data_IF_500989079633
#
_entry.id   IF_500989079633
#
_cell.length_a   1.000
_cell.length_b   1.000
_cell.length_c   1.000
_cell.angle_alpha   90.00
_cell.angle_beta   90.00
_cell.angle_gamma   90.00
#
_symmetry.space_group_name_H-M   'P 1'
#
loop_
_entity.id
_entity.type
_entity.pdbx_description
1 polymer ?
#
# COMPACT_ATOMS: atom_id res chain seq x y z
N UNK A 1 38.95 7.85 -28.54
CA UNK A 1 37.95 7.60 -27.00
C UNK A 1 39.02 7.83 -26.39
N UNK A 2 38.18 8.25 -25.45
CA UNK A 2 39.07 9.26 -23.94
C UNK A 2 38.40 8.26 -22.41
N UNK A 3 39.21 8.85 -21.68
CA UNK A 3 39.00 8.44 -20.20
C UNK A 3 38.21 9.36 -19.75
N UNK A 4 36.91 8.85 -19.14
CA UNK A 4 35.59 9.67 -18.56
C UNK A 4 36.51 11.14 -17.45
N UNK A 5 37.28 10.16 -16.63
CA UNK A 5 37.67 10.71 -15.57
C UNK A 5 38.87 12.53 -16.15
N UNK A 6 39.47 12.22 -16.90
CA UNK A 6 40.41 13.43 -17.32
C UNK A 6 40.53 13.99 -19.16
N UNK A 7 39.88 13.44 -19.70
CA UNK A 7 39.48 13.77 -21.36
C UNK A 7 40.70 13.84 -22.31
N UNK A 8 41.79 12.50 -21.77
CA UNK A 8 42.77 11.73 -22.45
C UNK A 8 42.12 10.80 -23.11
N UNK A 9 42.57 10.67 -24.32
CA UNK A 9 42.33 9.75 -25.25
C UNK A 9 43.28 8.04 -24.52
N UNK A 10 42.31 6.93 -24.66
CA UNK A 10 43.95 6.11 -24.80
C UNK A 10 44.93 5.62 -25.07
N UNK A 11 45.97 5.37 -24.40
CA UNK A 11 46.91 5.09 -25.54
C UNK A 11 47.78 3.83 -24.78
N UNK A 12 48.64 2.76 -25.30
CA UNK A 12 49.17 1.66 -25.44
C UNK A 12 50.44 1.88 -24.47
N UNK A 13 51.13 3.57 -24.19
CA UNK A 13 52.15 3.08 -22.82
C UNK A 13 51.82 4.29 -21.62
N UNK A 14 51.15 4.89 -22.05
CA UNK A 14 51.05 6.08 -21.04
C UNK A 14 49.41 5.90 -20.27
N UNK A 15 48.19 6.42 -21.10
CA UNK A 15 46.90 6.31 -20.92
C UNK A 15 46.13 5.02 -21.30
N UNK A 16 46.86 3.85 -20.12
CA UNK A 16 46.10 2.25 -20.50
C UNK A 16 44.79 2.22 -20.00
N UNK A 17 43.80 1.69 -20.94
CA UNK A 17 42.54 2.19 -20.23
C UNK A 17 41.85 0.46 -19.61
N UNK A 18 41.64 0.31 -18.69
CA UNK A 18 41.42 -0.43 -17.67
C UNK A 18 39.65 -0.54 -17.14
N UNK A 19 39.67 -1.37 -17.35
CA UNK A 19 37.61 -2.14 -17.18
C UNK A 19 37.19 -2.20 -15.34
N UNK A 20 36.25 -1.68 -15.22
CA UNK A 20 35.94 -1.43 -14.03
C UNK A 20 35.15 -2.74 -13.38
N UNK A 21 35.64 -3.91 -12.86
CA UNK A 21 34.81 -5.05 -13.34
C UNK A 21 33.15 -4.57 -12.46
N UNK A 22 32.70 -4.10 -11.66
CA UNK A 22 31.43 -4.35 -10.68
C UNK A 22 30.18 -2.87 -12.36
N UNK A 23 30.61 -2.41 -13.37
CA UNK A 23 30.32 -1.71 -14.00
C UNK A 23 30.30 -1.52 -15.22
N UNK A 24 31.38 -1.79 -15.51
CA UNK A 24 31.95 -2.15 -17.26
C UNK A 24 32.58 -0.59 -17.36
N UNK A 25 32.66 0.27 -17.06
CA UNK A 25 33.18 1.10 -16.59
C UNK A 25 34.70 1.33 -17.13
N UNK A 26 35.01 2.12 -18.12
CA UNK A 26 36.42 1.67 -18.20
C UNK A 26 36.98 3.26 -17.97
N UNK A 27 38.53 3.74 -17.28
CA UNK A 27 39.03 4.40 -17.07
C UNK A 27 40.55 4.32 -17.44
N UNK A 28 41.50 5.41 -17.22
CA UNK A 28 42.78 5.24 -17.66
C UNK A 28 43.66 4.86 -16.29
N UNK A 29 44.84 4.06 -16.71
CA UNK A 29 45.50 3.58 -15.22
C UNK A 29 45.30 4.81 -14.28
N UNK A 30 46.25 5.33 -14.69
CA UNK A 30 46.53 6.73 -14.34
C UNK A 30 45.51 7.31 -13.51
N UNK A 31 44.09 7.55 -13.97
CA UNK A 31 43.25 7.87 -13.25
C UNK A 31 43.03 6.71 -11.87
N UNK A 32 42.85 5.34 -12.04
CA UNK A 32 42.74 4.91 -11.25
C UNK A 32 43.43 5.12 -10.11
N UNK A 33 45.33 4.66 -10.30
CA UNK A 33 45.84 5.18 -9.65
C UNK A 33 45.30 6.31 -8.74
N UNK A 34 45.08 7.37 -8.88
CA UNK A 34 44.52 8.63 -8.33
C UNK A 34 43.10 8.07 -7.75
N UNK A 35 42.40 7.53 -7.64
CA UNK A 35 40.86 6.92 -6.82
C UNK A 35 40.75 5.27 -6.56
N UNK A 36 42.24 4.95 -6.31
CA UNK A 36 42.29 3.49 -5.58
C UNK A 36 42.48 3.71 -4.26
N UNK A 37 41.44 3.39 -3.23
CA UNK A 37 41.27 3.86 -2.05
C UNK A 37 40.24 2.83 -1.22
N UNK A 38 41.28 2.23 -0.12
CA UNK A 38 40.75 0.87 0.61
C UNK A 38 40.58 0.00 -0.36
N UNK A 39 41.18 -0.48 -1.04
CA UNK A 39 41.14 -1.21 -2.31
C UNK A 39 39.96 -1.25 -2.96
N UNK A 40 39.48 -0.50 -3.04
CA UNK A 40 38.42 -0.56 -3.85
C UNK A 40 38.14 1.16 -5.11
N UNK A 41 37.14 1.65 -5.83
CA UNK A 41 37.00 2.73 -7.06
C UNK A 41 35.62 2.75 -6.19
N UNK A 42 35.29 4.02 -6.16
CA UNK A 42 34.05 4.23 -6.61
C UNK A 42 33.71 4.69 -8.58
N UNK A 43 33.40 4.66 -9.41
CA UNK A 43 33.14 4.75 -10.25
C UNK A 43 32.56 5.89 -10.79
N UNK A 44 33.08 6.93 -11.33
CA UNK A 44 33.28 8.52 -11.40
C UNK A 44 31.47 8.82 -12.46
N UNK A 45 31.41 7.89 -13.60
CA UNK A 45 30.36 7.90 -14.39
C UNK A 45 29.35 6.94 -13.48
N UNK A 46 29.04 6.51 -12.94
CA UNK A 46 27.72 5.85 -12.13
C UNK A 46 27.55 5.65 -10.94
N UNK A 47 28.94 5.75 -9.84
CA UNK A 47 29.22 5.64 -8.53
C UNK A 47 29.17 4.62 -8.01
N UNK A 48 29.14 3.60 -8.90
CA UNK A 48 28.99 2.11 -8.42
C UNK A 48 30.40 1.75 -7.93
N UNK A 49 31.03 0.98 -6.69
CA UNK A 49 32.31 0.93 -6.33
C UNK A 49 32.46 -0.82 -6.88
N UNK A 50 33.71 -0.07 -7.37
CA UNK A 50 34.52 -2.05 -8.15
C UNK A 50 35.51 -2.22 -6.77
N UNK A 51 35.60 -3.42 -6.35
CA UNK A 51 36.78 -3.88 -5.37
C UNK A 51 38.10 -4.67 -6.36
N UNK A 52 38.89 -4.52 -5.90
CA UNK A 52 40.20 -5.33 -6.27
C UNK A 52 41.36 -5.11 -5.30
N UNK A 53 42.28 -5.83 -5.06
CA UNK A 53 43.57 -6.22 -4.19
C UNK A 53 44.62 -5.38 -4.84
N UNK A 54 44.84 -5.25 -5.58
CA UNK A 54 45.53 -3.64 -6.68
C UNK A 54 44.75 -3.35 -7.71
N UNK A 55 45.40 -1.95 -8.38
CA UNK A 55 45.20 -1.14 -9.42
C UNK A 55 45.30 -2.72 -10.68
N UNK A 56 46.43 -2.89 -10.74
CA UNK A 56 46.79 -3.92 -12.28
C UNK A 56 45.95 -4.98 -11.83
N UNK A 57 44.44 -5.23 -10.73
CA UNK A 57 43.56 -6.53 -10.59
C UNK A 57 42.47 -5.86 -11.30
N UNK A 58 42.57 -4.80 -12.44
CA UNK A 58 41.11 -4.44 -12.86
C UNK A 58 41.86 -4.97 -14.47
N UNK A 59 40.98 -5.72 -15.23
CA UNK A 59 41.53 -6.05 -16.94
C UNK A 59 41.54 -4.92 -17.43
N UNK A 60 42.47 -4.63 -18.23
CA UNK A 60 42.86 -3.89 -19.65
C UNK A 60 41.65 -4.28 -20.55
N UNK A 61 41.57 -3.00 -20.80
CA UNK A 61 40.27 -2.66 -22.37
C UNK A 61 41.10 -3.43 -23.47
N UNK A 62 41.09 -4.66 -23.84
CA UNK A 62 41.49 -4.84 -25.15
C UNK A 62 40.93 -4.86 -25.69
N UNK A 63 39.86 -4.14 -26.27
CA UNK A 63 38.65 -3.99 -27.27
C UNK A 63 38.94 -2.48 -27.95
N UNK A 64 38.97 -1.59 -26.97
CA UNK A 64 39.68 0.14 -26.83
C UNK A 64 41.19 0.18 -27.38
N UNK A 65 41.79 -1.06 -27.28
CA UNK A 65 43.47 -1.03 -27.58
C UNK A 65 43.67 -1.41 -28.94
N UNK A 66 42.31 -2.70 -29.54
CA UNK A 66 42.39 -2.99 -30.63
C UNK A 66 41.79 -2.29 -31.82
N UNK A 67 40.71 -1.56 -30.96
CA UNK A 67 40.18 0.02 -32.11
C UNK A 67 41.00 0.67 -32.30
N UNK A 68 41.89 1.50 -31.69
CA UNK A 68 43.16 1.94 -32.36
C UNK A 68 44.29 1.48 -33.31
N UNK A 69 44.28 -0.02 -33.34
CA UNK A 69 45.18 -0.63 -33.93
C UNK A 69 44.71 -1.39 -35.02
N UNK A 70 42.67 -0.83 -35.29
CA UNK A 70 42.57 -1.80 -36.27
C UNK A 70 41.92 -1.31 -37.22
N UNK A 71 42.72 0.67 -37.51
CA UNK A 71 43.19 1.12 -38.98
C UNK A 71 43.61 0.09 -39.72
N UNK A 72 44.21 -0.94 -39.48
CA UNK A 72 44.61 -2.30 -40.43
C UNK A 72 44.43 -3.81 -39.81
N UNK A 73 42.75 -3.87 -39.81
CA UNK A 73 42.43 -5.44 -39.71
C UNK A 73 42.66 -6.25 -40.98
N UNK A 74 44.29 -6.86 -40.75
CA UNK A 74 44.49 -7.90 -41.66
C UNK A 74 43.64 -9.17 -41.92
N UNK A 75 43.27 -9.40 -42.72
CA UNK A 75 42.45 -10.67 -42.55
C UNK A 75 43.24 -11.90 -42.84
N UNK A 76 44.51 -12.19 -41.96
CA UNK A 76 45.37 -12.99 -41.80
C UNK A 76 45.19 -13.98 -40.22
N UNK A 77 45.23 -15.38 -40.71
CA UNK A 77 45.85 -16.33 -39.38
C UNK A 77 46.82 -15.72 -38.62
N UNK A 78 46.95 -15.49 -37.36
CA UNK A 78 48.10 -15.28 -36.30
C UNK A 78 48.68 -15.59 -36.16
N UNK A 79 48.57 -17.20 -36.52
CA UNK A 79 49.98 -18.18 -36.28
C UNK A 79 50.57 -18.14 -37.48
N UNK A 80 50.27 -18.03 -38.81
CA UNK A 80 50.64 -18.16 -40.32
C UNK A 80 51.27 -17.16 -40.78
N UNK A 81 50.56 -16.16 -40.15
CA UNK A 81 50.45 -14.63 -41.25
C UNK A 81 50.29 -14.89 -42.90
N UNK A 82 49.18 -16.12 -42.79
CA UNK A 82 48.65 -16.56 -44.05
C UNK A 82 46.93 -15.84 -44.27
N UNK A 83 46.50 -15.74 -45.43
CA UNK A 83 45.40 -15.06 -46.02
C UNK A 83 44.25 -16.05 -45.03
N UNK A 84 43.04 -15.71 -44.53
CA UNK A 84 41.95 -16.43 -43.54
C UNK A 84 40.67 -16.75 -44.92
N UNK A 85 40.95 -18.56 -45.15
CA UNK A 85 40.20 -18.80 -46.52
C UNK A 85 38.43 -19.58 -45.99
N UNK A 86 39.17 -20.39 -45.01
CA UNK A 86 37.99 -21.29 -44.63
C UNK A 86 37.51 -21.29 -42.87
N UNK A 87 36.42 -21.76 -42.63
CA UNK A 87 35.70 -22.09 -41.15
C UNK A 87 35.67 -23.13 -40.84
N UNK A 88 36.16 -23.56 -40.13
CA UNK A 88 36.00 -25.25 -39.61
C UNK A 88 34.42 -25.23 -38.71
N UNK A 89 33.77 -25.96 -38.58
CA UNK A 89 32.36 -26.01 -37.75
C UNK A 89 32.48 -26.70 -36.91
N UNK A 90 34.08 -27.43 -36.62
CA UNK A 90 33.93 -28.00 -35.86
C UNK A 90 34.57 -27.51 -33.89
N UNK A 91 35.83 -26.92 -34.32
CA UNK A 91 36.38 -25.93 -33.63
C UNK A 91 35.36 -24.39 -33.76
N UNK A 92 34.88 -23.91 -34.16
CA UNK A 92 34.38 -22.98 -34.38
C UNK A 92 35.59 -21.72 -34.77
N UNK A 93 36.11 -22.30 -35.62
CA UNK A 93 37.62 -21.34 -35.77
C UNK A 93 37.76 -21.12 -37.45
N UNK A 94 38.46 -19.41 -37.69
CA UNK A 94 39.18 -19.24 -38.97
C UNK A 94 40.47 -19.93 -39.29
N UNK A 95 40.14 -20.57 -40.39
CA UNK A 95 41.69 -20.90 -40.60
C UNK A 95 41.76 -20.35 -42.14
N UNK A 96 43.54 -20.31 -42.05
CA UNK A 96 44.07 -20.55 -43.24
C UNK A 96 44.77 -21.45 -43.73
N UNK A 97 45.31 -21.78 -44.86
CA UNK A 97 45.92 -22.73 -45.71
C UNK A 97 46.67 -23.55 -44.72
N UNK A 98 47.15 -22.91 -44.27
CA UNK A 98 48.76 -23.93 -42.95
C UNK A 98 47.59 -24.52 -41.77
N UNK A 99 47.35 -23.87 -41.31
CA UNK A 99 45.88 -24.24 -40.28
C UNK A 99 45.22 -25.61 -40.95
N UNK A 100 44.85 -25.74 -41.96
CA UNK A 100 44.24 -26.94 -42.35
C UNK A 100 45.18 -27.86 -42.94
N UNK A 101 46.36 -28.01 -43.51
CA UNK A 101 47.10 -28.54 -43.76
C UNK A 101 47.98 -29.29 -42.78
N UNK A 102 48.36 -28.69 -41.50
CA UNK A 102 49.56 -28.91 -40.61
C UNK A 102 48.95 -28.86 -38.98
N UNK A 103 47.83 -27.84 -38.48
CA UNK A 103 47.04 -27.62 -37.07
C UNK A 103 46.11 -29.06 -37.37
N UNK A 104 45.92 -29.82 -38.06
CA UNK A 104 45.45 -31.11 -37.35
C UNK A 104 43.57 -30.79 -37.96
N UNK A 105 43.19 -29.88 -38.58
CA UNK A 105 41.90 -29.24 -39.42
C UNK A 105 41.62 -30.56 -40.23
N UNK A 106 42.47 -30.96 -41.28
CA UNK A 106 41.90 -32.22 -42.39
C UNK A 106 40.97 -32.50 -42.33
N UNK A 107 40.60 -33.22 -40.81
CA UNK A 107 39.06 -34.26 -40.77
C UNK A 107 38.42 -33.75 -40.38
N UNK A 108 37.97 -32.07 -40.25
CA UNK A 108 36.97 -31.65 -38.96
C UNK A 108 36.27 -31.25 -40.59
N UNK A 109 34.73 -30.90 -40.53
CA UNK A 109 33.51 -30.39 -41.71
C UNK A 109 33.96 -28.79 -41.18
N UNK A 110 34.36 -28.44 -42.76
CA UNK A 110 34.78 -27.03 -42.76
C UNK A 110 34.25 -26.67 -43.90
N UNK A 111 33.91 -25.21 -44.65
CA UNK A 111 33.47 -24.61 -45.76
C UNK A 111 34.26 -23.35 -45.78
N UNK A 112 34.24 -22.64 -47.06
CA UNK A 112 34.76 -21.23 -47.37
C UNK A 112 34.15 -20.18 -46.25
N UNK A 113 34.74 -19.17 -45.73
CA UNK A 113 34.09 -18.22 -45.36
C UNK A 113 32.68 -17.59 -45.43
N UNK A 114 32.46 -17.52 -46.66
CA UNK A 114 31.52 -17.11 -47.62
C UNK A 114 29.90 -18.35 -47.22
N UNK A 115 30.45 -19.16 -47.57
CA UNK A 115 29.35 -20.42 -46.58
C UNK A 115 28.81 -20.33 -45.42
N UNK A 116 29.80 -20.38 -44.80
CA UNK A 116 29.73 -20.63 -43.10
C UNK A 116 29.15 -19.06 -42.97
N UNK A 117 29.58 -17.67 -42.81
CA UNK A 117 29.11 -16.26 -43.09
C UNK A 117 27.43 -16.13 -43.51
N UNK A 118 26.88 -16.54 -44.60
CA UNK A 118 25.65 -17.02 -45.25
C UNK A 118 24.53 -18.27 -44.21
N UNK A 119 25.12 -19.32 -43.64
CA UNK A 119 24.74 -20.42 -43.09
C UNK A 119 24.26 -19.65 -41.68
N UNK A 120 25.68 -18.90 -41.08
CA UNK A 120 25.37 -18.35 -39.90
C UNK A 120 24.60 -16.88 -39.59
N UNK A 121 24.18 -16.16 -40.67
CA UNK A 121 23.60 -15.00 -41.14
C UNK A 121 21.66 -15.70 -40.91
N UNK A 122 21.65 -16.73 -41.72
CA UNK A 122 20.06 -17.58 -41.62
C UNK A 122 20.07 -17.72 -40.51
N UNK A 123 21.05 -18.09 -39.73
CA UNK A 123 20.43 -18.96 -38.18
C UNK A 123 20.51 -17.49 -37.20
N UNK A 124 20.83 -16.70 -37.53
CA UNK A 124 20.89 -14.96 -36.86
C UNK A 124 19.17 -14.86 -37.20
N UNK A 125 18.62 -14.45 -38.52
CA UNK A 125 18.02 -14.28 -38.96
C UNK A 125 16.46 -15.16 -38.05
N UNK A 126 16.57 -16.35 -37.97
CA UNK A 126 15.90 -17.24 -37.71
C UNK A 126 15.20 -16.72 -35.97
N UNK A 127 16.51 -16.57 -35.61
CA UNK A 127 17.16 -16.57 -34.31
C UNK A 127 16.22 -14.76 -33.73
N UNK A 128 16.55 -13.75 -34.60
CA UNK A 128 15.85 -12.40 -34.67
C UNK A 128 14.28 -12.40 -34.64
N UNK A 129 13.57 -13.32 -35.86
CA UNK A 129 12.34 -13.35 -36.08
C UNK A 129 11.51 -14.11 -34.49
N UNK A 130 12.51 -14.91 -33.64
CA UNK A 130 12.28 -15.83 -32.83
C UNK A 130 11.76 -14.68 -32.21
N UNK A 131 12.73 -13.84 -31.38
CA UNK A 131 13.12 -12.69 -30.73
C UNK A 131 12.07 -11.69 -30.89
N UNK A 132 11.83 -11.33 -32.28
CA UNK A 132 10.53 -10.18 -32.04
C UNK A 132 8.99 -10.58 -31.73
N UNK A 133 8.80 -12.01 -32.25
CA UNK A 133 7.71 -12.79 -31.89
C UNK A 133 7.86 -12.65 -30.02
N UNK A 134 8.82 -13.05 -29.66
CA UNK A 134 8.74 -13.23 -28.14
C UNK A 134 8.16 -11.54 -27.45
N UNK A 135 8.93 -10.60 -28.02
CA UNK A 135 9.19 -9.52 -27.59
C UNK A 135 7.32 -8.85 -27.79
N UNK A 136 6.67 -9.16 -28.79
CA UNK A 136 5.45 -8.45 -29.17
C UNK A 136 4.74 -9.58 -28.00
N UNK A 137 4.93 -10.91 -28.00
CA UNK A 137 3.81 -11.80 -27.00
C UNK A 137 4.06 -11.17 -25.22
N UNK A 138 5.79 -10.74 -25.26
CA UNK A 138 5.20 -10.02 -23.65
C UNK A 138 5.03 -8.90 -23.92
N UNK A 139 4.89 -7.50 -24.63
CA UNK A 139 4.16 -6.25 -24.72
C UNK A 139 2.42 -7.07 -24.11
N UNK A 140 2.14 -7.60 -25.33
CA UNK A 140 0.75 -7.88 -25.29
C UNK A 140 -0.20 -8.49 -23.30
N UNK A 141 1.22 -9.15 -23.17
CA UNK A 141 0.88 -9.82 -21.88
C UNK A 141 1.02 -8.63 -20.93
N UNK A 142 1.77 -7.97 -20.72
CA UNK A 142 2.13 -6.34 -20.16
C UNK A 142 0.93 -5.70 -20.38
N UNK A 143 0.57 -5.39 -21.46
CA UNK A 143 -0.84 -4.80 -21.87
C UNK A 143 -1.74 -5.11 -21.05
N UNK A 144 -2.11 -6.46 -21.03
CA UNK A 144 -3.45 -7.37 -20.40
C UNK A 144 -3.19 -7.13 -18.57
N UNK A 145 -1.88 -6.94 -18.19
CA UNK A 145 -1.21 -7.46 -16.71
C UNK A 145 -1.90 -5.81 -16.54
N UNK A 146 -1.69 -4.58 -16.95
CA UNK A 146 -1.99 -3.06 -17.08
C UNK A 146 -3.51 -2.99 -17.10
N UNK A 147 -4.36 -3.75 -17.51
CA UNK A 147 -5.96 -3.78 -17.76
C UNK A 147 -6.19 -4.67 -16.68
N UNK A 148 -5.59 -5.70 -16.86
CA UNK A 148 -6.10 -6.47 -15.09
C UNK A 148 -5.99 -5.67 -13.84
N UNK A 149 -4.65 -4.68 -13.68
CA UNK A 149 -4.45 -4.35 -12.17
C UNK A 149 -5.65 -2.89 -12.48
N UNK A 150 -5.65 -2.26 -13.54
CA UNK A 150 -6.57 -1.07 -13.65
C UNK A 150 -8.15 -1.19 -13.02
N UNK A 151 -8.28 -2.39 -13.87
CA UNK A 151 -10.18 -3.34 -13.46
C UNK A 151 -10.12 -3.69 -11.70
N UNK A 152 -8.45 -4.41 -11.36
CA UNK A 152 -8.64 -4.59 -10.06
C UNK A 152 -8.82 -2.89 -8.86
N UNK A 153 -8.11 -1.97 -9.31
CA UNK A 153 -7.61 -0.98 -8.60
C UNK A 153 -9.31 -0.16 -8.38
N UNK A 154 -10.13 -0.08 -9.81
CA UNK A 154 -11.33 0.33 -10.38
C UNK A 154 -12.62 -0.55 -9.53
N UNK A 155 -12.35 -1.88 -9.10
CA UNK A 155 -13.38 -2.11 -8.47
C UNK A 155 -13.06 -2.25 -6.99
N UNK A 156 -12.21 -2.45 -6.47
CA UNK A 156 -11.05 -1.69 -4.93
C UNK A 156 -12.18 -0.30 -4.57
N UNK A 157 -11.85 0.67 -5.13
CA UNK A 157 -12.05 2.10 -4.63
C UNK A 157 -13.74 2.26 -4.83
N UNK A 158 -14.22 1.30 -5.73
CA UNK A 158 -15.89 1.21 -5.80
C UNK A 158 -16.55 0.51 -4.35
N UNK A 159 -15.36 -0.33 -4.16
CA UNK A 159 -16.45 -0.77 -2.94
C UNK A 159 -15.68 -0.38 -1.63
N UNK A 160 -14.74 0.50 -1.75
CA UNK A 160 -14.62 1.06 -0.48
C UNK A 160 -15.35 2.57 -0.67
N UNK A 161 -15.92 2.93 -1.69
CA UNK A 161 -16.91 3.66 -1.70
C UNK A 161 -18.12 3.59 -0.89
N UNK A 162 -18.60 2.41 -1.81
CA UNK A 162 -19.76 1.29 -1.78
C UNK A 162 -19.76 1.21 0.15
N UNK A 163 -18.84 0.72 0.82
CA UNK A 163 -19.04 0.95 2.05
C UNK A 163 -19.26 2.09 2.72
N UNK A 164 -17.75 2.51 2.57
CA UNK A 164 -17.74 3.71 3.07
C UNK A 164 -18.88 4.97 3.07
N UNK A 165 -20.22 4.75 2.29
CA UNK A 165 -21.35 5.33 2.28
C UNK A 165 -22.03 4.64 3.21
N UNK A 166 -22.63 3.45 2.93
CA UNK A 166 -23.15 2.41 4.05
C UNK A 166 -22.73 3.38 5.14
N UNK A 167 -21.56 2.72 5.49
CA UNK A 167 -21.43 3.42 7.12
C UNK A 167 -21.57 5.02 7.46
N UNK A 168 -21.52 5.79 6.54
CA UNK A 168 -21.86 7.33 6.70
C UNK A 168 -23.23 7.64 6.44
N UNK A 169 -24.00 7.18 5.71
CA UNK A 169 -25.44 7.24 5.91
C UNK A 169 -25.91 6.58 7.44
N UNK A 170 -25.55 5.83 8.22
CA UNK A 170 -26.02 5.01 9.36
C UNK A 170 -25.20 6.18 10.34
N UNK A 171 -24.49 6.80 10.12
CA UNK A 171 -23.48 7.88 11.31
C UNK A 171 -24.55 9.57 10.69
N UNK A 172 -24.81 9.61 9.78
CA UNK A 172 -25.62 10.79 9.32
C UNK A 172 -27.20 10.49 9.83
N UNK A 173 -27.68 9.58 10.30
CA UNK A 173 -29.15 9.31 10.10
C UNK A 173 -28.62 9.34 11.97
N UNK A 174 -28.03 8.55 12.84
CA UNK A 174 -27.81 8.73 14.00
C UNK A 174 -27.59 10.25 14.33
N UNK A 175 -26.20 10.70 13.87
CA UNK A 175 -26.63 12.06 14.26
C UNK A 175 -27.71 13.33 14.17
N UNK A 176 -28.38 12.61 13.04
CA UNK A 176 -29.49 13.96 12.70
C UNK A 176 -30.89 13.30 14.17
N UNK A 177 -30.44 12.22 13.99
CA UNK A 177 -32.07 11.67 15.50
C UNK A 177 -31.43 12.35 16.35
N UNK A 178 -29.69 11.96 16.90
CA UNK A 178 -29.72 12.53 18.46
C UNK A 178 -29.86 14.23 18.44
N UNK A 179 -29.57 14.85 17.27
CA UNK A 179 -30.00 16.45 17.44
C UNK A 179 -31.45 16.48 17.87
N UNK A 180 -32.01 15.77 17.01
CA UNK A 180 -33.76 15.88 17.23
C UNK A 180 -34.29 15.69 18.55
N UNK A 181 -33.42 14.61 19.53
CA UNK A 181 -33.50 14.17 20.42
C UNK A 181 -33.10 15.04 21.79
N UNK A 182 -32.11 15.53 21.49
CA UNK A 182 -31.69 16.52 22.83
C UNK A 182 -32.14 18.32 22.02
N UNK A 183 -32.78 18.22 21.12
CA UNK A 183 -33.40 19.34 20.78
C UNK A 183 -34.78 19.80 21.61
N UNK A 184 -35.36 18.30 21.15
CA UNK A 184 -37.09 18.16 22.13
C UNK A 184 -37.06 17.80 23.40
N UNK A 185 -35.85 17.65 23.96
CA UNK A 185 -35.85 17.45 25.40
C UNK A 185 -35.33 18.93 25.96
N UNK A 186 -34.89 20.10 25.29
CA UNK A 186 -34.36 21.44 25.75
C UNK A 186 -35.84 22.03 25.73
N UNK A 187 -36.20 21.62 24.50
CA UNK A 187 -37.77 22.84 24.48
C UNK A 187 -38.75 22.13 25.25
N UNK A 188 -38.97 20.41 26.04
CA UNK A 188 -39.76 20.33 27.11
C UNK A 188 -39.61 20.90 28.28
N UNK A 189 -37.94 21.12 28.51
CA UNK A 189 -37.54 21.29 29.80
C UNK A 189 -37.76 23.22 29.92
N UNK A 190 -37.71 24.00 28.56
CA UNK A 190 -37.61 25.12 28.81
C UNK A 190 -39.39 25.59 29.32
N UNK A 191 -40.03 24.41 28.09
CA UNK A 191 -41.36 25.16 28.37
C UNK A 191 -42.21 24.62 30.16
N UNK A 192 -41.96 23.99 30.88
CA UNK A 192 -41.96 23.43 31.59
C UNK A 192 -41.32 24.57 33.08
N UNK A 193 -39.81 25.05 32.43
CA UNK A 193 -39.28 25.99 33.25
C UNK A 193 -39.99 27.52 33.51
N UNK A 194 -41.06 28.22 31.76
CA UNK A 194 -41.49 29.14 31.82
C UNK A 194 -42.96 28.74 32.38
N UNK A 195 -43.72 28.03 32.22
CA UNK A 195 -44.73 27.61 33.19
C UNK A 195 -44.90 27.88 34.66
N UNK A 196 -43.44 27.29 35.35
CA UNK A 196 -43.11 27.49 36.86
C UNK A 196 -42.65 28.73 36.84
N UNK A 197 -42.11 29.16 36.04
CA UNK A 197 -41.70 31.27 36.58
C UNK A 197 -42.71 32.02 36.44
N UNK A 198 -43.93 31.51 35.44
CA UNK A 198 -45.49 32.47 35.51
C UNK A 198 -45.83 32.28 36.76
N UNK A 199 -46.34 30.92 36.73
CA UNK A 199 -46.65 30.57 38.55
C UNK A 199 -45.46 31.07 39.58
N UNK A 200 -44.25 31.35 39.48
CA UNK A 200 -43.62 31.82 40.64
C UNK A 200 -43.95 33.32 40.49
N UNK A 201 -43.97 34.03 39.30
CA UNK A 201 -44.59 35.55 39.17
C UNK A 201 -45.71 35.80 39.71
N UNK A 202 -46.79 35.02 39.11
CA UNK A 202 -48.15 35.51 39.62
C UNK A 202 -48.13 35.14 41.61
N UNK A 203 -47.58 34.26 41.90
CA UNK A 203 -47.66 33.80 43.53
C UNK A 203 -46.73 35.46 44.20
N UNK A 204 -45.72 36.10 43.71
CA UNK A 204 -44.75 36.59 44.24
C UNK A 204 -46.12 37.96 44.52
N UNK A 205 -46.66 38.05 43.07
CA UNK A 205 -47.98 39.27 42.86
C UNK A 205 -48.51 39.06 43.89
N UNK A 206 -49.77 37.90 44.05
CA UNK A 206 -50.53 37.91 45.38
C UNK A 206 -49.89 37.97 46.67
N UNK A 207 -48.57 37.69 46.48
CA UNK A 207 -48.00 37.81 48.05
C UNK A 207 -47.59 39.24 48.49
N UNK A 208 -47.53 40.20 47.28
CA UNK A 208 -47.02 41.31 47.29
C UNK A 208 -48.39 42.25 47.54
N UNK A 209 -50.14 41.50 47.28
CA UNK A 209 -50.76 42.24 47.25
C UNK A 209 -51.32 41.92 49.26
N UNK A 210 -51.42 40.73 49.05
CA UNK A 210 -51.63 40.28 50.67
C UNK A 210 -50.83 41.10 51.49
N UNK A 211 -49.58 41.17 51.48
CA UNK A 211 -48.90 42.37 52.19
C UNK A 211 -49.39 43.67 52.21
N UNK A 212 -49.85 44.30 51.41
CA UNK A 212 -50.11 45.45 51.00
C UNK A 212 -51.06 45.53 51.73
N UNK A 213 -52.34 44.72 52.03
CA UNK A 213 -53.52 44.33 52.59
C UNK A 213 -53.41 43.90 53.86
N UNK A 214 -52.51 43.55 54.58
CA UNK A 214 -52.22 43.60 55.82
C UNK A 214 -51.63 44.67 56.37
N UNK A 215 -50.92 45.35 55.41
CA UNK A 215 -50.44 46.38 56.33
C UNK A 215 -51.73 47.93 56.21
N UNK A 216 -52.70 48.11 55.28
CA UNK A 216 -53.65 48.75 55.46
C UNK A 216 -54.93 48.07 57.02
N UNK A 217 -54.60 46.81 57.11
CA UNK A 217 -55.53 46.42 57.93
C UNK A 217 -54.64 46.86 59.53
N UNK A 218 -53.67 46.71 59.66
CA UNK A 218 -52.54 47.23 61.01
C UNK A 218 -52.68 48.38 61.02
N UNK A 219 -52.73 49.72 60.22
CA UNK A 219 -52.57 51.12 60.33
C UNK A 219 -54.54 51.01 60.78
N UNK A 220 -55.65 50.23 60.52
CA UNK A 220 -56.79 50.43 61.34
C UNK A 220 -57.40 50.11 62.59
N UNK A 221 -56.21 49.62 63.08
CA UNK A 221 -56.60 49.44 64.46
C UNK A 221 -55.33 50.59 65.31
N UNK A 222 -55.45 51.64 64.40
CA UNK A 222 -54.23 52.67 65.02
C UNK A 222 -55.15 53.95 64.82
N UNK A 223 -56.17 53.99 63.96
CA UNK A 223 -56.77 54.84 63.16
C UNK A 223 -57.55 55.52 64.42
N UNK A 224 -58.35 56.46 64.46
CA UNK A 224 -60.15 56.96 64.35
C UNK A 224 -60.76 56.97 63.69
N UNK A 225 -62.09 56.79 64.61
CA UNK A 225 -63.13 56.38 63.71
C UNK A 225 -63.76 57.19 62.56
N UNK A 226 -63.25 57.98 62.17
CA UNK A 226 -63.76 59.03 61.23
C UNK A 226 -62.78 58.69 59.48
N UNK A 227 -61.35 58.88 60.27
CA UNK A 227 -60.19 58.08 59.68
C UNK A 227 -60.71 56.47 59.08
N UNK A 228 -60.80 55.59 60.05
CA UNK A 228 -61.60 54.19 59.57
C UNK A 228 -62.37 54.42 58.41
N UNK A 229 -63.78 54.50 58.83
CA UNK A 229 -64.78 54.89 58.10
C UNK A 229 -64.25 55.14 56.50
N UNK A 230 -63.73 56.38 56.43
CA UNK A 230 -63.42 57.14 55.47
C UNK A 230 -62.17 56.34 54.03
N UNK A 231 -61.48 55.12 54.85
CA UNK A 231 -60.99 54.21 54.16
C UNK A 231 -61.10 52.75 54.18
N UNK A 232 -62.67 52.70 54.78
CA UNK A 232 -62.99 51.27 54.85
C UNK A 232 -63.56 51.04 53.95
N UNK A 233 -63.63 51.70 52.57
CA UNK A 233 -63.95 51.30 51.17
C UNK A 233 -62.71 50.59 50.51
N UNK A 234 -61.65 51.78 50.40
CA UNK A 234 -60.68 51.39 49.71
C UNK A 234 -59.86 50.00 50.46
N UNK A 235 -59.98 49.92 51.80
CA UNK A 235 -59.91 48.44 52.48
C UNK A 235 -60.89 47.76 51.81
N UNK A 236 -61.80 47.25 51.74
CA UNK A 236 -63.16 46.65 51.11
C UNK A 236 -63.19 46.02 49.81
N UNK A 237 -62.05 46.82 48.94
CA UNK A 237 -61.96 46.86 47.87
C UNK A 237 -60.65 46.08 47.54
N UNK A 238 -59.81 45.95 48.22
CA UNK A 238 -58.42 45.55 48.23
C UNK A 238 -58.70 43.68 48.92
N UNK A 239 -58.80 43.57 49.69
CA UNK A 239 -59.65 42.70 50.52
C UNK A 239 -60.67 41.78 49.32
N UNK A 240 -61.37 42.31 48.33
CA UNK A 240 -62.50 41.05 47.31
C UNK A 240 -60.95 40.85 46.51
N UNK A 241 -60.34 41.67 45.98
CA UNK A 241 -59.30 41.28 45.02
C UNK A 241 -58.22 40.14 45.31
N UNK A 242 -57.96 39.84 47.05
CA UNK A 242 -56.57 38.77 46.99
C UNK A 242 -57.28 37.56 46.99
N UNK A 243 -58.39 37.32 46.90
CA UNK A 243 -59.26 35.73 47.33
C UNK A 243 -59.37 34.91 46.05
N UNK A 244 -58.61 35.79 45.09
CA UNK A 244 -58.57 34.49 43.56
C UNK A 244 -57.82 33.22 43.69
N UNK A 245 -58.09 32.25 44.01
CA UNK A 245 -57.67 30.77 43.55
C UNK A 245 -56.29 30.53 42.39
N UNK A 246 -55.57 30.46 42.59
CA UNK A 246 -54.61 29.98 41.66
C UNK A 246 -54.79 28.82 41.12
N UNK A 247 -55.17 28.20 39.64
CA UNK A 247 -55.32 26.85 38.98
C UNK A 247 -54.33 26.09 39.56
N UNK A 248 -54.47 24.71 39.58
CA UNK A 248 -53.60 24.10 39.77
C UNK A 248 -52.48 23.80 38.73
N UNK A 249 -51.30 23.42 39.08
CA UNK A 249 -50.05 22.88 37.62
C UNK A 249 -50.69 21.63 37.05
N UNK A 250 -50.52 21.48 35.72
CA UNK A 250 -50.97 20.41 35.45
C UNK A 250 -49.60 19.46 35.47
N UNK A 251 -50.04 18.21 36.31
CA UNK A 251 -49.53 17.00 36.53
C UNK A 251 -49.32 16.41 35.58
N UNK A 252 -48.60 16.64 33.88
CA UNK A 252 -48.55 16.03 32.89
C UNK A 252 -46.67 15.80 33.31
N UNK A 253 -46.27 14.34 33.03
CA UNK A 253 -45.20 14.27 33.05
C UNK A 253 -44.24 13.89 31.53
N UNK A 254 -44.45 14.88 30.76
CA UNK A 254 -43.92 14.91 29.33
C UNK A 254 -42.55 14.75 29.18
N UNK A 255 -41.89 13.81 29.96
CA UNK A 255 -40.58 13.16 29.54
C UNK A 255 -40.97 11.70 29.23
N UNK A 256 -42.06 11.04 29.74
CA UNK A 256 -42.94 9.87 29.70
C UNK A 256 -42.47 9.75 28.01
N UNK A 257 -42.36 10.77 27.09
CA UNK A 257 -42.37 10.71 25.64
C UNK A 257 -40.96 9.77 25.07
N UNK A 258 -39.96 10.18 26.07
CA UNK A 258 -38.67 9.95 26.07
C UNK A 258 -38.19 8.14 26.57
N UNK A 259 -37.97 7.41 25.65
CA UNK A 259 -37.90 6.22 25.81
C UNK A 259 -36.71 5.06 25.25
N UNK A 260 -35.79 4.80 25.91
CA UNK A 260 -34.68 3.61 25.33
C UNK A 260 -35.51 2.94 24.34
N UNK A 261 -36.16 2.43 24.32
CA UNK A 261 -36.67 1.11 23.70
C UNK A 261 -37.09 1.90 22.15
N UNK A 262 -38.07 3.07 21.92
CA UNK A 262 -38.00 3.89 20.89
C UNK A 262 -36.74 4.00 20.30
N UNK A 263 -35.89 4.24 20.76
CA UNK A 263 -34.29 4.89 20.10
C UNK A 263 -33.53 3.64 19.70
N UNK A 264 -33.47 2.71 20.36
CA UNK A 264 -33.22 0.92 20.16
C UNK A 264 -34.08 1.02 19.08
N UNK A 265 -34.94 0.74 18.62
CA UNK A 265 -36.01 0.45 17.58
C UNK A 265 -35.50 1.78 16.63
N UNK A 266 -35.37 2.72 16.40
CA UNK A 266 -34.91 3.40 15.61
C UNK A 266 -33.81 3.12 14.99
N UNK A 267 -32.26 3.05 15.76
CA UNK A 267 -31.19 2.61 15.10
C UNK A 267 -31.23 1.24 14.92
N UNK A 268 -32.19 0.25 15.62
CA UNK A 268 -32.05 -1.46 14.17
C UNK A 268 -32.61 -0.78 13.20
N UNK A 269 -33.63 -0.23 12.84
CA UNK A 269 -34.47 0.47 11.82
C UNK A 269 -33.51 0.93 11.01
N UNK A 270 -32.43 2.28 11.33
CA UNK A 270 -31.65 2.71 10.19
C UNK A 270 -30.92 1.33 9.85
N UNK A 271 -30.31 0.57 10.87
CA UNK A 271 -28.81 -0.80 10.39
C UNK A 271 -29.88 -1.04 9.43
N UNK A 272 -31.18 -1.46 9.76
CA UNK A 272 -31.82 -2.75 8.55
C UNK A 272 -32.04 -1.98 7.10
N UNK A 273 -32.34 -0.61 6.93
CA UNK A 273 -33.20 0.25 5.82
C UNK A 273 -31.35 0.05 5.26
N UNK A 274 -30.46 0.95 5.68
CA UNK A 274 -29.18 1.34 4.91
C UNK A 274 -28.73 -0.36 4.68
N UNK A 275 -28.27 -1.57 4.99
CA UNK A 275 -28.03 -2.44 4.85
C UNK A 275 -28.65 -3.04 4.07
N UNK A 276 -29.73 -3.26 3.91
CA UNK A 276 -31.15 -3.89 3.23
C UNK A 276 -31.37 -3.32 1.84
N UNK A 277 -30.45 -2.97 0.99
CA UNK A 277 -31.16 -2.47 -0.59
C UNK A 277 -30.67 -3.20 -1.25
N UNK A 278 -30.85 -3.72 -3.03
CA UNK A 278 -31.16 -4.88 -3.15
C UNK A 278 -30.20 -5.33 -3.75
N UNK A 279 -30.47 -6.99 -3.64
CA UNK A 279 -29.04 -7.71 -4.58
C UNK A 279 -29.48 -6.99 -6.13
N UNK A 280 -27.69 -6.92 -6.05
CA UNK A 280 -27.75 -6.54 -7.47
C UNK A 280 -27.99 -7.38 -8.46
N UNK A 281 -28.43 -7.22 -9.28
CA UNK A 281 -28.97 -7.87 -10.65
C UNK A 281 -27.37 -8.01 -11.37
N UNK A 282 -26.73 -9.10 -10.94
CA UNK A 282 -25.88 -9.63 -11.90
C UNK A 282 -26.32 -10.10 -13.27
N UNK A 283 -25.80 -8.93 -14.33
CA UNK A 283 -26.32 -8.85 -15.79
C UNK A 283 -25.13 -10.20 -16.27
N UNK A 284 -26.03 -11.10 -16.48
CA UNK A 284 -25.56 -12.26 -17.47
C UNK A 284 -24.41 -11.65 -18.38
N UNK A 285 -23.79 -11.55 -18.30
CA UNK A 285 -22.93 -11.08 -19.80
C UNK A 285 -22.69 -12.35 -20.59
N UNK A 286 -23.81 -12.80 -21.45
CA UNK A 286 -23.34 -14.17 -22.59
C UNK A 286 -22.39 -13.18 -23.28
N UNK A 287 -21.04 -13.82 -23.33
CA UNK A 287 -19.84 -14.08 -24.27
C UNK A 287 -19.55 -15.70 -24.38
N UNK A 288 -20.54 -16.15 -24.99
CA UNK A 288 -19.78 -17.70 -25.42
C UNK A 288 -18.82 -17.91 -25.72
N UNK A 289 -18.33 -19.12 -25.79
CA UNK A 289 -17.43 -19.90 -26.55
C UNK A 289 -15.95 -19.24 -26.50
N UNK A 290 -14.89 -19.35 -26.17
CA UNK A 290 -13.85 -20.40 -26.70
C UNK A 290 -12.56 -19.78 -25.64
N UNK A 291 -12.12 -21.42 -25.35
CA UNK A 291 -11.59 -22.29 -25.55
C UNK A 291 -11.54 -23.27 -24.64
N UNK A 292 -11.75 -24.27 -24.04
CA UNK A 292 -11.63 -25.22 -23.10
C UNK A 292 -11.36 -26.75 -23.84
N UNK A 293 -10.65 -26.73 -24.52
CA UNK A 293 -9.50 -28.02 -25.10
C UNK A 293 -8.17 -27.55 -25.35
N UNK A 294 -7.48 -28.12 -24.15
CA UNK A 294 -5.94 -28.92 -24.06
C UNK A 294 -5.37 -29.16 -22.56
N UNK A 295 -6.28 -30.36 -22.11
CA UNK A 295 -4.86 -30.80 -21.54
C UNK A 295 -4.09 -30.73 -20.26
N UNK A 296 -4.41 -31.41 -18.86
CA UNK A 296 -3.57 -31.52 -17.65
C UNK A 296 -2.13 -32.13 -17.91
N UNK A 297 -1.02 -31.09 -18.05
CA UNK A 297 0.51 -31.91 -17.82
C UNK A 297 0.99 -32.99 -16.52
N UNK A 298 0.21 -34.41 -16.90
CA UNK A 298 0.57 -35.28 -15.93
C UNK A 298 1.89 -36.05 -16.80
N UNK A 299 2.84 -36.42 -15.82
CA UNK A 299 4.07 -37.08 -16.75
C UNK A 299 4.22 -38.47 -17.10
N UNK A 300 4.27 -38.62 -18.36
CA UNK A 300 4.76 -39.98 -18.78
C UNK A 300 5.47 -40.58 -20.21
N UNK A 301 6.27 -41.44 -20.56
CA UNK A 301 7.90 -41.75 -19.95
C UNK A 301 8.66 -41.89 -21.19
N UNK A 302 9.92 -42.04 -20.95
CA UNK A 302 10.82 -42.15 -22.15
C UNK A 302 11.18 -43.83 -21.86
N UNK A 303 11.33 -44.27 -23.47
CA UNK A 303 11.50 -45.57 -23.98
C UNK A 303 11.59 -45.04 -25.30
N UNK A 304 13.26 -45.37 -25.58
CA UNK A 304 14.44 -45.64 -25.88
C UNK A 304 14.12 -46.65 -27.06
N UNK A 305 15.02 -46.13 -28.21
CA UNK A 305 15.50 -47.42 -29.09
C UNK A 305 17.13 -47.05 -28.76
N UNK A 306 17.91 -48.05 -29.15
CA UNK A 306 20.03 -47.79 -29.36
C UNK A 306 19.96 -47.74 -30.36
N UNK A 307 21.76 -47.20 -30.43
CA UNK A 307 22.62 -48.41 -30.68
C UNK A 307 24.44 -47.56 -30.39
N UNK A 308 25.17 -48.43 -29.64
CA UNK A 308 26.46 -48.12 -29.01
C UNK A 308 27.17 -47.64 -28.63
N UNK A 309 27.49 -47.53 -27.64
CA UNK A 309 29.09 -46.91 -27.06
C UNK A 309 30.50 -47.57 -27.50
N UNK A 310 31.47 -46.85 -27.22
CA UNK A 310 32.06 -47.09 -26.58
C UNK A 310 33.09 -45.73 -25.94
N UNK A 311 34.06 -45.11 -24.76
CA UNK A 311 33.75 -45.45 -23.63
C UNK A 311 34.93 -45.36 -23.07
N UNK A 312 34.93 -44.79 -21.49
CA UNK A 312 35.83 -44.13 -20.24
C UNK A 312 36.45 -43.57 -20.62
N UNK A 313 37.40 -42.29 -19.49
CA UNK A 313 36.73 -42.30 -18.05
C UNK A 313 37.52 -41.20 -18.07
N UNK A 314 37.70 -40.24 -16.28
CA UNK A 314 37.72 -41.20 -15.29
C UNK A 314 37.19 -39.67 -14.44
N UNK A 315 37.44 -40.31 -13.03
CA UNK A 315 37.71 -39.54 -11.70
C UNK A 315 38.22 -38.06 -11.59
N UNK A 316 38.09 -37.69 -10.16
CA UNK A 316 37.42 -37.86 -9.00
C UNK A 316 36.99 -36.86 -8.32
N UNK A 317 36.87 -36.84 -6.49
CA UNK A 317 35.96 -36.87 -5.41
C UNK A 317 36.97 -36.08 -4.47
N UNK A 318 36.22 -34.89 -3.32
CA UNK A 318 34.93 -34.26 -3.58
C UNK A 318 34.93 -33.37 -1.90
N UNK A 319 34.17 -32.67 -2.08
CA UNK A 319 33.97 -31.77 -0.81
C UNK A 319 34.40 -30.06 -0.58
N UNK A 320 34.83 -29.17 0.37
CA UNK A 320 33.34 -28.53 0.48
C UNK A 320 34.43 -27.86 1.61
N UNK A 321 33.98 -26.19 1.90
CA UNK A 321 34.47 -25.20 2.71
C UNK A 321 33.59 -25.78 4.51
N UNK A 322 33.73 -25.06 5.48
CA UNK A 322 33.97 -23.01 5.37
C UNK A 322 34.63 -22.59 6.68
N UNK A 323 34.85 -21.14 6.77
CA UNK A 323 33.95 -20.76 7.75
C UNK A 323 34.19 -19.45 8.59
N UNK A 324 34.03 -18.67 9.04
CA UNK A 324 34.03 -17.54 9.60
C UNK A 324 34.74 -16.27 9.31
N UNK A 325 34.85 -15.16 10.16
CA UNK A 325 33.79 -14.27 10.42
C UNK A 325 34.48 -12.31 10.58
N UNK A 326 33.79 -11.44 10.55
CA UNK A 326 33.94 -9.97 11.03
C UNK A 326 33.13 -9.64 12.71
N UNK A 327 34.14 -8.91 12.99
CA UNK A 327 33.90 -8.08 14.03
C UNK A 327 34.87 -6.76 13.71
N UNK A 328 34.89 -5.59 13.96
CA UNK A 328 33.14 -4.73 15.14
C UNK A 328 33.84 -3.53 14.78
N UNK A 329 32.32 -2.52 14.73
CA UNK A 329 32.43 -1.50 15.66
C UNK A 329 33.36 -0.27 15.23
N UNK A 330 33.56 1.50 15.90
CA UNK A 330 32.35 1.82 16.30
C UNK A 330 32.40 3.71 16.26
N UNK A 331 31.54 4.41 16.40
CA UNK A 331 31.56 6.03 16.91
C UNK A 331 32.28 7.00 16.11
N UNK A 332 31.78 8.30 15.82
CA UNK A 332 31.04 9.57 16.23
C UNK A 332 32.04 9.88 16.34
N UNK A 333 32.44 11.77 16.65
CA UNK A 333 31.12 12.87 16.50
C UNK A 333 31.09 13.78 16.40
N UNK A 334 30.07 14.88 16.05
CA UNK A 334 30.23 15.97 16.02
C UNK A 334 31.26 16.86 14.79
N UNK A 335 30.48 18.35 13.95
CA UNK A 335 29.56 18.79 13.82
C UNK A 335 29.75 19.89 13.16
N UNK A 336 28.87 21.29 12.29
CA UNK A 336 27.94 21.81 12.94
C UNK A 336 26.97 22.58 11.81
N UNK A 337 25.96 23.57 12.13
CA UNK A 337 25.06 24.05 11.30
C UNK A 337 25.24 25.31 10.16
N UNK A 338 25.16 25.13 9.40
CA UNK A 338 24.12 26.94 8.75
C UNK A 338 22.60 26.93 8.21
N UNK A 339 21.58 27.45 7.90
CA UNK A 339 20.28 27.36 8.32
C UNK A 339 19.97 27.90 7.10
N UNK A 340 19.17 27.44 6.10
CA UNK A 340 18.46 27.86 4.98
C UNK A 340 16.86 26.87 5.37
N UNK A 341 15.97 28.00 5.15
CA UNK A 341 14.05 27.06 5.29
C UNK A 341 14.27 27.04 3.31
N UNK A 342 13.50 26.35 3.32
CA UNK A 342 11.86 26.78 2.86
C UNK A 342 10.90 25.62 2.73
N UNK A 343 9.29 25.84 2.60
CA UNK A 343 8.55 25.34 2.33
C UNK A 343 8.11 23.82 3.41
N UNK A 344 6.79 24.01 4.34
CA UNK A 344 6.45 23.01 4.39
C UNK A 344 5.30 22.06 3.14
N UNK A 345 5.66 21.36 2.44
CA UNK A 345 4.10 20.44 2.13
C UNK A 345 4.08 19.12 3.19
N UNK A 346 2.73 19.04 3.88
CA UNK A 346 1.89 18.13 4.36
C UNK A 346 1.62 16.78 3.56
N UNK A 347 2.66 15.85 3.19
CA UNK A 347 2.16 14.75 3.28
C UNK A 347 2.54 14.37 4.43
N UNK A 348 0.76 13.87 4.98
CA UNK A 348 0.80 12.37 5.89
C UNK A 348 0.81 11.36 5.31
N UNK A 349 1.84 10.84 5.66
CA UNK A 349 2.64 9.03 5.83
C UNK A 349 1.60 8.45 7.13
N UNK A 350 0.54 7.82 7.30
CA UNK A 350 0.12 6.51 7.83
C UNK A 350 0.92 5.64 8.19
N UNK A 351 1.59 5.68 9.70
CA UNK A 351 2.63 4.55 9.48
C UNK A 351 2.32 3.42 10.51
N UNK A 352 1.41 2.38 9.67
CA UNK A 352 0.81 1.47 10.71
C UNK A 352 1.72 0.40 11.38
N UNK A 353 2.67 1.02 11.96
CA UNK A 353 2.81 -0.09 13.07
C UNK A 353 2.84 0.85 14.56
N UNK A 354 2.07 0.94 15.10
CA UNK A 354 2.23 1.23 16.79
C UNK A 354 1.11 0.12 17.46
N UNK A 355 1.91 -0.55 18.28
CA UNK A 355 1.02 -1.62 18.95
C UNK A 355 0.13 -0.84 20.09
N UNK A 356 -1.08 -1.09 20.13
CA UNK A 356 -2.10 -0.22 21.42
C UNK A 356 -1.85 -1.19 22.72
N UNK A 357 -2.08 -0.41 23.84
CA UNK A 357 -1.97 -1.36 24.66
C UNK A 357 -2.97 -2.42 25.12
N UNK A 358 -2.51 -3.42 25.69
CA UNK A 358 -3.48 -4.31 25.95
C UNK A 358 -4.35 -4.30 27.12
N UNK A 359 -5.00 -3.01 27.26
CA UNK A 359 -6.09 -2.53 28.58
C UNK A 359 -6.91 -2.41 28.41
N UNK A 360 -7.43 -1.80 27.11
CA UNK A 360 -9.32 -1.25 26.71
C UNK A 360 -10.19 -2.09 26.01
N UNK A 361 -9.87 -2.74 26.32
CA UNK A 361 -11.03 -3.93 25.10
C UNK A 361 -12.05 -4.88 26.00
N UNK A 362 -13.23 -4.22 26.43
CA UNK A 362 -13.58 -4.95 27.71
C UNK A 362 -15.33 -4.78 26.65
N UNK A 363 -15.60 -4.77 25.44
CA UNK A 363 -17.08 -4.33 24.70
C UNK A 363 -16.83 -6.15 24.21
N UNK A 364 -16.40 -6.90 24.20
CA UNK A 364 -16.92 -8.49 23.16
C UNK A 364 -17.01 -9.05 24.54
N UNK A 365 -17.51 -9.43 26.02
CA UNK A 365 -18.09 -9.73 26.69
C UNK A 365 -19.57 -9.20 26.86
N UNK A 366 -20.11 -8.17 26.72
CA UNK A 366 -21.09 -7.65 26.53
C UNK A 366 -22.45 -8.03 25.26
N UNK A 367 -21.76 -8.76 24.47
CA UNK A 367 -22.25 -9.44 23.15
C UNK A 367 -22.82 -11.03 23.62
N UNK A 368 -22.17 -11.36 24.97
CA UNK A 368 -22.32 -12.74 24.81
C UNK A 368 -24.09 -12.62 25.89
N UNK A 369 -23.76 -11.41 26.75
CA UNK A 369 -25.12 -11.30 27.67
C UNK A 369 -26.10 -11.02 26.66
N UNK A 370 -26.06 -10.45 24.88
CA UNK A 370 -27.42 -10.56 24.70
C UNK A 370 -27.64 -11.89 23.62
N UNK A 371 -27.06 -12.50 23.39
CA UNK A 371 -27.68 -13.54 23.15
C UNK A 371 -27.69 -14.53 24.05
N UNK A 372 -28.25 -14.79 25.10
CA UNK A 372 -28.58 -15.54 25.61
C UNK A 372 -30.11 -15.85 26.16
N UNK A 373 -30.75 -14.55 25.46
CA UNK A 373 -32.25 -14.32 25.34
C UNK A 373 -33.10 -14.60 23.92
N UNK A 374 -32.45 -15.15 23.23
CA UNK A 374 -32.82 -15.13 21.69
C UNK A 374 -33.06 -16.81 20.94
N UNK A 375 -32.74 -17.94 21.83
CA UNK A 375 -32.93 -19.59 21.30
C UNK A 375 -34.35 -20.33 21.99
N UNK A 376 -35.32 -20.03 22.14
CA UNK A 376 -35.92 -21.44 21.68
C UNK A 376 -37.09 -21.37 20.77
N UNK A 377 -37.03 -22.57 20.12
CA UNK A 377 -37.47 -22.54 19.08
C UNK A 377 -36.90 -21.75 17.75
N UNK A 378 -35.97 -22.30 16.86
CA UNK A 378 -36.67 -24.05 15.89
C UNK A 378 -35.46 -24.98 15.27
N UNK A 379 -35.72 -25.91 15.15
CA UNK A 379 -35.20 -26.57 14.17
C UNK A 379 -34.50 -26.54 12.88
N UNK A 380 -33.04 -26.97 12.92
CA UNK A 380 -32.22 -28.09 12.04
C UNK A 380 -32.07 -28.10 10.13
N UNK A 381 -31.15 -27.81 10.11
CA UNK A 381 -30.68 -28.74 8.64
C UNK A 381 -29.52 -28.28 8.43
N UNK A 382 -28.33 -29.22 9.04
CA UNK A 382 -27.48 -30.27 8.31
C UNK A 382 -26.64 -29.69 7.49
N UNK A 383 -25.56 -29.21 7.59
CA UNK A 383 -24.38 -29.58 6.50
C UNK A 383 -23.27 -29.90 7.89
N UNK A 384 -22.47 -31.06 7.75
CA UNK A 384 -21.29 -31.09 8.04
C UNK A 384 -20.49 -31.27 7.44
N UNK A 385 -19.13 -30.83 7.71
CA UNK A 385 -17.83 -30.98 6.89
C UNK A 385 -16.68 -31.06 7.72
N UNK A 386 -15.53 -32.08 8.39
CA UNK A 386 -14.52 -31.90 9.38
C UNK A 386 -13.40 -31.10 8.38
N UNK A 387 -12.72 -30.49 9.42
CA UNK A 387 -11.97 -29.88 9.28
C UNK A 387 -10.59 -30.34 10.51
N UNK A 388 -10.47 -31.36 9.96
CA UNK A 388 -9.75 -32.51 11.15
C UNK A 388 -8.24 -32.87 10.24
N UNK A 389 -7.18 -31.94 9.67
CA UNK A 389 -6.19 -32.24 9.74
C UNK A 389 -5.40 -31.28 9.61
N UNK A 390 -4.43 -30.83 10.68
CA UNK A 390 -2.96 -30.02 10.61
C UNK A 390 -2.86 -29.33 12.22
N UNK A 391 -2.11 -30.44 13.23
CA UNK A 391 -1.33 -29.87 13.95
C UNK A 391 -0.40 -31.36 14.40
N UNK A 392 0.98 -31.11 14.71
CA UNK A 392 2.39 -31.75 14.72
C UNK A 392 2.53 -31.91 13.13
N UNK A 393 4.25 -31.80 12.27
CA UNK A 393 5.03 -31.54 13.36
C UNK A 393 6.00 -29.54 12.90
#
# INVERSE_FOLDING_TARGET
>A
MECFKCSIEFENQVHIPRILTSCGHTLCEFCLKSLFENKAITCPQCNVISSAPTILSFPTNLALMQIQTQKTSQNVCAKHNKDIEAFCYTDKKLLCVSCILEDGHKSHEMTTINKAAAKQREKLEILNASISQIEGNLNDEQDELEKRTSSINTTHDKLIEEFSGLYQAVREAIDSREKEIVQRIKETADSLMNDINERKNLHKEMIRSIKKYKNELNKAEEENDLSFIQNFNQRESLGKNICKKTPPLQKVDLFSQFSREVESDFVCKVIKQTFVFPARAVTKRKSEENVEKYINPTPTPAQSKEIAKPSLSDQQTIRKTPAMAKKEAATRPKSNTIVKKPVKKVTRTINLNKEIPASDMNWLDDISAITSHLNEEDTLSTISLDLTHLRHN
#
